data_IF_297515919269
#
_entry.id   IF_297515919269
#
_cell.length_a   1.000
_cell.length_b   1.000
_cell.length_c   1.000
_cell.angle_alpha   90.00
_cell.angle_beta   90.00
_cell.angle_gamma   90.00
#
_symmetry.space_group_name_H-M   'P 1'
#
loop_
_entity.id
_entity.type
_entity.pdbx_description
1 polymer ?
#
# COMPACT_ATOMS: atom_id res chain seq x y z
N UNK A 1 7.42 -0.27 20.36
CA UNK A 1 5.98 0.30 21.23
C UNK A 1 5.61 0.13 22.60
N UNK A 2 5.11 0.78 23.13
CA UNK A 2 5.17 0.76 25.17
C UNK A 2 4.81 -0.41 25.67
N UNK A 3 5.31 -0.69 26.57
CA UNK A 3 4.72 -1.33 27.65
C UNK A 3 3.47 -1.46 28.15
N UNK A 4 2.98 -0.24 28.00
CA UNK A 4 1.94 0.49 28.06
C UNK A 4 0.51 -0.50 27.65
N UNK A 5 0.52 -0.40 26.28
CA UNK A 5 -0.15 -0.54 25.30
C UNK A 5 -0.06 -1.74 25.05
N UNK A 6 0.28 -2.72 25.77
CA UNK A 6 0.49 -4.21 25.70
C UNK A 6 -0.49 -4.47 27.05
N UNK A 7 -0.25 -4.20 27.68
CA UNK A 7 -1.16 -4.07 28.90
C UNK A 7 -2.48 -3.92 29.04
N UNK A 8 -2.55 -2.78 28.13
CA UNK A 8 -4.24 -2.49 28.16
C UNK A 8 -5.07 -3.00 27.05
N UNK A 9 -4.38 -3.71 26.16
CA UNK A 9 -4.69 -4.33 25.09
C UNK A 9 -5.69 -5.79 26.02
N UNK A 10 -4.57 -6.15 26.82
CA UNK A 10 -5.17 -7.93 27.78
C UNK A 10 -6.20 -7.31 28.76
N UNK A 11 -5.79 -6.24 29.14
CA UNK A 11 -6.88 -6.14 30.17
C UNK A 11 -8.46 -6.08 29.14
N UNK A 12 -8.51 -5.13 28.31
CA UNK A 12 -9.92 -4.93 27.61
C UNK A 12 -10.10 -5.72 26.82
N UNK A 13 -9.59 -7.08 27.11
CA UNK A 13 -10.35 -8.74 26.24
C UNK A 13 -12.02 -8.70 26.61
N UNK A 14 -13.10 -8.85 25.71
CA UNK A 14 -14.19 -7.48 24.91
C UNK A 14 -14.97 -7.73 26.22
N UNK A 15 -15.37 -6.81 27.19
CA UNK A 15 -16.89 -6.46 26.84
C UNK A 15 -17.50 -5.82 26.01
N UNK A 16 -18.62 -6.30 25.16
CA UNK A 16 -19.24 -5.79 23.90
C UNK A 16 -19.37 -3.95 24.16
N UNK A 17 -20.11 -3.61 25.07
CA UNK A 17 -19.61 -2.16 25.91
C UNK A 17 -18.32 -1.45 25.64
N UNK A 18 -17.37 -1.77 25.48
CA UNK A 18 -15.74 -1.11 25.72
C UNK A 18 -15.49 -1.11 23.80
N UNK A 19 -16.00 -2.15 23.23
CA UNK A 19 -16.12 -2.31 21.60
C UNK A 19 -16.79 -1.43 21.25
N UNK A 20 -18.04 -0.93 21.63
CA UNK A 20 -18.94 -0.25 20.81
C UNK A 20 -18.52 1.16 21.49
N UNK A 21 -17.81 1.56 23.09
CA UNK A 21 -17.28 3.10 22.99
C UNK A 21 -16.56 3.36 22.29
N UNK A 22 -15.34 2.02 21.92
CA UNK A 22 -13.95 2.25 21.09
C UNK A 22 -14.66 2.96 19.55
N UNK A 23 -15.98 2.18 19.28
CA UNK A 23 -15.91 2.11 17.51
C UNK A 23 -16.71 3.74 17.61
N UNK A 24 -17.41 3.74 18.51
CA UNK A 24 -17.52 5.42 18.83
C UNK A 24 -16.80 6.54 18.95
N UNK A 25 -15.61 6.56 19.70
CA UNK A 25 -14.57 7.17 19.61
C UNK A 25 -14.21 7.01 18.25
N UNK A 26 -13.98 6.33 17.74
CA UNK A 26 -13.32 6.27 16.10
C UNK A 26 -14.32 6.80 15.23
N UNK A 27 -15.75 6.63 15.08
CA UNK A 27 -16.34 7.55 14.00
C UNK A 27 -16.26 9.00 14.69
N UNK A 28 -16.25 9.70 15.98
CA UNK A 28 -16.28 10.48 16.20
C UNK A 28 -15.23 11.63 15.68
N UNK A 29 -13.55 11.01 15.91
CA UNK A 29 -12.80 11.55 15.75
C UNK A 29 -12.65 11.14 14.06
N UNK A 30 -13.26 10.05 13.04
CA UNK A 30 -13.14 10.56 11.54
C UNK A 30 -14.43 11.74 11.16
N UNK A 31 -14.93 11.64 11.77
CA UNK A 31 -16.05 12.74 11.39
C UNK A 31 -15.69 14.18 11.61
N UNK A 32 -14.74 14.50 12.87
CA UNK A 32 -14.34 15.55 13.23
C UNK A 32 -13.59 16.33 11.92
N UNK A 33 -12.67 15.11 11.58
CA UNK A 33 -11.29 15.64 10.88
C UNK A 33 -12.39 15.68 9.36
N UNK A 34 -12.98 15.12 9.51
CA UNK A 34 -13.97 15.08 7.48
C UNK A 34 -14.76 16.15 7.70
N UNK A 35 -15.23 16.80 8.94
CA UNK A 35 -16.09 18.07 9.07
C UNK A 35 -14.98 19.22 9.21
N UNK A 36 -14.41 19.43 9.15
CA UNK A 36 -12.80 20.18 9.89
C UNK A 36 -12.48 20.47 7.85
N UNK A 37 -11.78 19.34 7.20
CA UNK A 37 -11.32 19.01 6.25
C UNK A 37 -12.36 20.03 5.47
N UNK A 38 -13.64 20.23 4.92
CA UNK A 38 -14.61 19.99 4.11
C UNK A 38 -14.96 21.64 4.54
N UNK A 39 -14.76 22.14 5.76
CA UNK A 39 -14.75 23.64 6.23
C UNK A 39 -13.22 24.40 5.44
N UNK A 40 -12.27 23.76 5.62
CA UNK A 40 -10.78 24.38 5.08
C UNK A 40 -10.90 24.08 3.77
N UNK A 41 -11.10 23.05 3.23
CA UNK A 41 -10.86 22.51 1.98
C UNK A 41 -12.36 22.00 1.29
N UNK A 42 -13.17 23.26 0.68
CA UNK A 42 -14.97 22.83 0.08
C UNK A 42 -14.68 22.09 -1.39
N UNK A 43 -13.20 22.32 -1.86
CA UNK A 43 -13.11 22.09 -3.55
C UNK A 43 -12.75 20.49 -2.89
N UNK A 44 -12.74 19.62 -1.90
CA UNK A 44 -11.94 18.42 -1.92
C UNK A 44 -13.41 17.30 -1.21
N UNK A 45 -12.77 16.38 -1.72
CA UNK A 45 -13.35 15.09 -0.90
C UNK A 45 -12.48 14.47 -0.42
N UNK A 46 -13.04 13.73 0.78
CA UNK A 46 -12.37 12.84 1.86
C UNK A 46 -13.39 11.59 2.61
N UNK A 47 -12.53 11.00 2.59
CA UNK A 47 -13.65 9.58 3.23
C UNK A 47 -12.35 8.98 3.70
N UNK A 48 -13.09 7.93 4.69
CA UNK A 48 -12.14 6.78 5.33
C UNK A 48 -11.83 5.45 4.92
N UNK A 49 -11.09 4.81 4.53
CA UNK A 49 -10.68 3.80 3.77
C UNK A 49 -10.76 2.20 4.62
N UNK A 50 -10.30 0.90 3.99
CA UNK A 50 -9.94 0.08 4.67
C UNK A 50 -10.78 -0.72 5.77
N UNK A 51 -10.11 -0.67 6.99
CA UNK A 51 -10.81 -1.29 8.20
C UNK A 51 -12.08 -0.81 8.33
N UNK A 52 -12.35 0.93 8.18
CA UNK A 52 -13.29 1.32 8.54
C UNK A 52 -14.50 1.84 7.25
N UNK A 53 -13.98 1.53 5.89
CA UNK A 53 -15.27 0.85 5.16
C UNK A 53 -15.72 -0.50 5.14
N UNK A 54 -14.73 -1.33 5.61
CA UNK A 54 -15.05 -3.00 5.56
C UNK A 54 -15.98 -3.31 6.78
N UNK A 55 -16.14 -2.32 7.92
CA UNK A 55 -16.38 -2.55 8.93
C UNK A 55 -15.85 -3.40 10.01
N UNK A 56 -14.75 -2.94 10.07
CA UNK A 56 -13.85 -4.12 10.72
C UNK A 56 -13.18 -3.76 11.41
N UNK A 57 -13.08 -2.16 11.98
CA UNK A 57 -12.34 -1.29 13.24
C UNK A 57 -12.20 -2.54 14.67
N UNK A 58 -11.34 -2.47 14.70
CA UNK A 58 -10.67 -2.80 15.90
C UNK A 58 -9.74 -1.52 16.79
N UNK A 59 -10.62 -1.20 17.88
CA UNK A 59 -10.42 -0.41 18.68
C UNK A 59 -8.73 -0.66 19.13
N UNK A 60 -8.16 0.24 19.19
CA UNK A 60 -6.65 0.18 19.70
C UNK A 60 -5.79 -0.43 18.90
N UNK A 61 -6.34 -1.51 17.69
CA UNK A 61 -5.43 -2.36 16.78
C UNK A 61 -5.81 -1.64 15.63
N UNK A 62 -6.61 -1.14 15.18
CA UNK A 62 -6.41 -0.55 13.86
C UNK A 62 -6.73 1.23 13.51
N UNK A 63 -5.50 1.13 12.71
CA UNK A 63 -5.73 2.92 12.22
C UNK A 63 -7.31 2.93 10.99
N UNK A 64 -6.81 4.80 11.28
CA UNK A 64 -7.96 5.13 10.64
C UNK A 64 -7.24 5.95 9.20
N UNK A 65 -7.43 5.04 8.38
CA UNK A 65 -6.73 5.20 6.51
C UNK A 65 -7.76 6.70 5.98
N UNK A 66 -7.14 7.47 5.45
CA UNK A 66 -7.94 8.44 5.05
C UNK A 66 -7.29 8.53 3.26
N UNK A 67 -8.39 8.41 2.30
CA UNK A 67 -8.37 9.52 0.52
C UNK A 67 -9.30 10.33 0.70
N UNK A 68 -8.12 11.49 0.23
CA UNK A 68 -8.42 12.61 0.06
C UNK A 68 -8.08 12.83 -1.42
N UNK A 69 -9.21 13.49 -2.25
CA UNK A 69 -9.08 14.33 -3.76
C UNK A 69 -9.48 15.27 -3.96
N UNK A 70 -8.60 15.90 -4.85
CA UNK A 70 -8.43 17.80 -5.09
C UNK A 70 -8.51 17.94 -6.54
N UNK A 71 -8.86 18.70 -7.01
CA UNK A 71 -8.38 19.43 -8.34
C UNK A 71 -7.58 20.27 -8.09
N UNK A 72 -6.96 20.89 -6.93
CA UNK A 72 -6.23 21.63 -6.05
C UNK A 72 -4.90 21.42 -6.30
N UNK A 73 -3.71 21.76 -7.37
CA UNK A 73 -2.70 20.88 -6.73
C UNK A 73 -1.57 21.78 -5.80
N UNK A 74 -2.30 23.33 -5.14
CA UNK A 74 -1.17 23.60 -4.50
C UNK A 74 -1.96 23.41 -3.07
N UNK A 75 -2.84 22.99 -3.48
CA UNK A 75 -3.12 22.01 -1.51
C UNK A 75 -2.65 21.07 -0.81
N UNK A 76 -1.69 20.30 -1.75
CA UNK A 76 -0.77 19.35 -1.04
C UNK A 76 0.18 19.73 0.06
N UNK A 77 0.75 21.08 -0.01
CA UNK A 77 1.69 21.47 1.13
C UNK A 77 0.65 21.69 2.38
N UNK A 78 -0.23 22.39 2.34
CA UNK A 78 -0.87 22.84 3.49
C UNK A 78 -1.82 21.64 4.05
N UNK A 79 -2.18 20.72 3.44
CA UNK A 79 -2.63 19.68 3.48
C UNK A 79 -1.89 18.48 4.62
N UNK A 80 -0.40 18.57 3.84
CA UNK A 80 0.55 17.89 4.55
C UNK A 80 0.95 18.36 6.42
N UNK A 81 0.64 19.71 6.21
CA UNK A 81 0.76 20.87 7.88
C UNK A 81 -0.41 20.44 8.72
N UNK A 82 -1.71 20.14 7.88
CA UNK A 82 -2.69 19.98 8.97
C UNK A 82 -2.80 18.87 9.77
N UNK A 83 -2.63 17.83 8.32
CA UNK A 83 -2.74 16.26 8.88
C UNK A 83 -1.74 16.19 9.55
N UNK A 84 0.00 16.46 9.66
CA UNK A 84 0.76 16.02 10.19
C UNK A 84 0.33 16.30 12.03
N UNK A 85 -0.43 18.14 12.43
CA UNK A 85 -1.07 18.14 13.52
C UNK A 85 -1.78 17.03 14.11
N UNK A 86 -2.75 16.80 12.70
CA UNK A 86 -4.00 15.83 13.38
C UNK A 86 -3.46 14.68 13.81
N UNK A 87 -2.29 14.06 13.53
CA UNK A 87 -1.79 12.60 13.83
C UNK A 87 -1.36 12.85 15.42
N UNK A 88 -0.61 14.28 15.48
CA UNK A 88 -0.19 14.47 16.94
C UNK A 88 -1.45 14.26 17.79
N UNK A 89 -2.87 14.94 17.02
CA UNK A 89 -3.83 14.66 18.56
C UNK A 89 -4.35 13.54 18.74
N UNK A 90 -4.87 13.05 17.10
CA UNK A 90 -5.56 11.33 16.71
C UNK A 90 -3.93 10.21 16.50
N UNK A 91 -3.99 10.01 17.49
CA UNK A 91 -3.04 8.53 17.70
C UNK A 91 -4.06 7.68 16.80
N UNK A 92 -5.12 7.69 16.37
CA UNK A 92 -5.56 6.58 15.67
C UNK A 92 -5.44 6.77 14.19
N UNK A 93 -5.15 7.82 13.31
CA UNK A 93 -4.99 8.24 12.53
C UNK A 93 -3.45 7.77 11.30
N UNK A 94 -4.35 6.77 10.46
CA UNK A 94 -3.25 5.91 9.85
C UNK A 94 -2.85 6.88 8.47
N UNK A 95 -2.10 5.79 7.65
CA UNK A 95 -2.07 6.59 6.15
C UNK A 95 -3.16 7.02 5.57
N UNK A 96 -2.88 8.44 4.64
CA UNK A 96 -3.59 9.51 4.22
C UNK A 96 -2.93 9.11 2.53
N UNK A 97 -4.08 8.50 1.92
CA UNK A 97 -3.70 8.82 0.16
C UNK A 97 -4.45 9.87 -0.24
N UNK A 98 -3.63 10.87 -1.01
CA UNK A 98 -3.58 11.93 -1.46
C UNK A 98 -3.77 11.64 -2.77
N UNK A 99 -5.08 12.22 -3.68
CA UNK A 99 -4.99 12.17 -5.46
C UNK A 99 -5.02 13.25 -6.09
N UNK A 100 -4.36 14.07 -6.59
CA UNK A 100 -4.63 15.56 -7.45
C UNK A 100 -5.33 14.76 -8.93
N UNK A 101 -5.69 15.12 -9.88
CA UNK A 101 -6.16 14.75 -11.10
C UNK A 101 -5.32 14.65 -12.13
N UNK A 102 -3.99 15.12 -11.94
CA UNK A 102 -2.84 14.45 -12.86
C UNK A 102 -2.56 13.01 -12.24
N UNK A 103 -1.97 13.08 -11.38
CA UNK A 103 -2.06 12.25 -10.45
C UNK A 103 -3.01 10.51 -11.28
N UNK A 104 -4.32 11.03 -10.76
CA UNK A 104 -5.02 9.92 -10.86
C UNK A 104 -4.91 9.28 -12.21
N UNK A 105 -4.51 9.89 -13.54
CA UNK A 105 -4.68 9.74 -14.59
C UNK A 105 -3.19 8.71 -14.87
N UNK A 106 -2.37 8.56 -14.45
CA UNK A 106 -1.42 7.90 -14.45
C UNK A 106 -1.56 6.54 -13.36
N UNK A 107 -2.52 7.22 -12.09
CA UNK A 107 -2.45 5.54 -11.57
C UNK A 107 -3.64 4.80 -12.20
N UNK A 108 -4.53 5.11 -13.54
CA UNK A 108 -5.19 4.55 -13.48
C UNK A 108 -4.40 3.11 -14.62
N UNK A 109 -3.20 3.49 -15.25
CA UNK A 109 -2.48 3.14 -15.36
C UNK A 109 -1.31 1.63 -14.59
N UNK A 110 -1.66 2.36 -13.43
CA UNK A 110 -0.70 1.56 -12.40
C UNK A 110 -1.15 1.25 -11.35
N UNK A 111 -2.16 0.87 -10.83
CA UNK A 111 -2.92 0.25 -9.44
C UNK A 111 -2.71 -0.63 -9.91
N UNK A 112 -2.67 -1.50 -8.82
CA UNK A 112 -2.98 -3.06 -8.52
C UNK A 112 -4.57 -3.24 -8.05
N UNK A 113 -5.04 -3.86 -8.92
CA UNK A 113 -6.70 -4.36 -8.31
C UNK A 113 -7.06 -4.96 -7.60
N UNK A 114 -6.13 -5.40 -6.63
CA UNK A 114 -6.74 -6.08 -4.88
C UNK A 114 -5.98 -4.65 -4.01
N UNK A 115 -5.49 -3.91 -4.14
CA UNK A 115 -5.05 -3.19 -3.27
C UNK A 115 -5.95 -1.74 -3.53
N UNK A 116 -6.38 -1.91 -4.28
CA UNK A 116 -7.46 -1.00 -4.88
C UNK A 116 -8.92 -1.08 -4.44
N UNK A 117 -9.14 -2.69 -3.99
CA UNK A 117 -10.80 -3.11 -3.82
C UNK A 117 -10.44 -2.33 -2.27
N UNK A 118 -9.09 -2.09 -1.31
CA UNK A 118 -9.81 -1.77 -0.32
C UNK A 118 -10.30 -0.39 0.06
N UNK A 119 -10.77 0.41 -1.40
CA UNK A 119 -11.04 1.42 -1.07
C UNK A 119 -11.86 1.74 -2.66
N UNK A 120 -13.23 1.16 -2.44
CA UNK A 120 -14.11 1.07 -3.47
C UNK A 120 -14.51 2.63 -3.86
N UNK A 121 -15.08 3.67 -3.26
CA UNK A 121 -15.10 5.15 -3.31
C UNK A 121 -14.03 5.51 -4.22
N UNK A 122 -12.90 5.37 -4.22
CA UNK A 122 -12.00 5.64 -5.04
C UNK A 122 -11.83 5.03 -6.95
N UNK A 123 -12.32 3.88 -6.62
CA UNK A 123 -12.75 3.39 -7.41
C UNK A 123 -13.89 3.63 -8.48
N UNK A 124 -15.07 3.58 -7.63
CA UNK A 124 -16.19 4.49 -8.25
C UNK A 124 -16.34 5.77 -8.80
N UNK A 125 -15.32 6.76 -7.92
CA UNK A 125 -14.79 8.17 -8.53
C UNK A 125 -14.07 7.87 -9.62
N UNK A 126 -12.93 7.00 -9.45
CA UNK A 126 -12.10 7.23 -11.01
C UNK A 126 -12.16 6.84 -12.35
N UNK A 127 -14.03 5.94 -11.88
CA UNK A 127 -14.23 5.02 -13.21
C UNK A 127 -13.10 3.83 -13.37
N UNK A 128 -13.07 3.55 -12.38
CA UNK A 128 -11.42 2.62 -12.34
C UNK A 128 -12.27 1.21 -12.62
N UNK A 129 -12.18 0.37 -13.79
CA UNK A 129 -12.69 -0.95 -13.98
C UNK A 129 -11.61 -2.22 -14.43
N UNK A 130 -10.49 -2.01 -14.12
CA UNK A 130 -9.42 -2.85 -14.58
C UNK A 130 -10.05 -4.54 -13.81
N UNK A 131 -9.80 -5.46 -15.04
CA UNK A 131 -10.03 -6.96 -14.52
C UNK A 131 -8.94 -7.12 -13.68
N UNK A 132 -9.20 -8.00 -12.64
CA UNK A 132 -8.53 -8.87 -11.87
C UNK A 132 -7.16 -10.05 -12.98
N UNK A 133 -5.70 -9.68 -12.40
CA UNK A 133 -4.99 -11.03 -12.49
C UNK A 133 -3.95 -11.54 -12.05
N UNK A 134 -3.41 -12.49 -12.23
CA UNK A 134 -2.99 -13.48 -11.21
C UNK A 134 -1.59 -12.74 -10.82
N UNK A 135 -1.09 -12.06 -11.76
CA UNK A 135 0.13 -11.09 -11.00
C UNK A 135 -0.04 -10.07 -10.02
N UNK A 136 -1.16 -9.35 -10.35
CA UNK A 136 -1.43 -8.32 -9.32
C UNK A 136 -1.95 -9.02 -8.03
N UNK A 137 -2.29 -10.02 -8.22
CA UNK A 137 -2.93 -11.20 -6.47
C UNK A 137 -1.84 -11.33 -6.17
N UNK A 138 -0.59 -11.93 -7.08
CA UNK A 138 0.54 -12.34 -6.49
C UNK A 138 1.54 -11.23 -5.47
N UNK A 139 1.70 -10.01 -6.31
CA UNK A 139 2.22 -8.79 -6.10
C UNK A 139 1.31 -8.03 -4.66
N UNK A 140 0.07 -8.40 -4.80
CA UNK A 140 -0.99 -8.07 -3.54
C UNK A 140 -0.50 -8.73 -2.24
N UNK A 141 -0.39 -10.26 -2.67
CA UNK A 141 -0.34 -11.29 -1.24
C UNK A 141 1.44 -10.95 -0.97
N UNK A 142 2.31 -10.90 -1.92
CA UNK A 142 3.15 -10.29 -1.42
C UNK A 142 3.64 -9.25 -0.85
N UNK A 143 3.32 -8.24 -1.04
CA UNK A 143 3.48 -7.08 -0.18
C UNK A 143 2.77 -7.06 1.19
N UNK A 144 1.72 -7.79 0.93
CA UNK A 144 0.55 -7.92 2.50
C UNK A 144 1.71 -8.94 2.93
N UNK A 145 1.87 -10.00 2.59
CA UNK A 145 2.75 -10.64 3.80
C UNK A 145 3.82 -10.23 4.22
N UNK A 146 5.00 -9.62 3.39
CA UNK A 146 5.95 -8.52 3.99
C UNK A 146 5.87 -7.60 4.84
N UNK A 147 5.01 -6.62 4.66
CA UNK A 147 4.29 -5.84 5.54
C UNK A 147 3.80 -6.03 7.04
N UNK A 148 3.45 -7.62 7.14
CA UNK A 148 3.11 -7.99 8.26
C UNK A 148 3.95 -9.60 8.73
N UNK A 149 4.96 -9.72 8.01
CA UNK A 149 5.66 -10.71 8.82
C UNK A 149 5.67 -11.40 10.13
N UNK A 150 5.97 -10.04 10.13
CA UNK A 150 6.85 -10.73 12.01
C UNK A 150 5.21 -10.17 12.88
N UNK A 151 4.17 -9.69 12.29
CA UNK A 151 2.68 -9.63 13.40
C UNK A 151 2.27 -11.26 12.97
N UNK A 152 2.41 -11.82 11.74
CA UNK A 152 1.98 -13.16 11.45
C UNK A 152 2.54 -14.16 12.52
N UNK A 153 3.72 -14.33 12.65
CA UNK A 153 4.92 -15.02 13.21
C UNK A 153 4.61 -14.83 14.70
N UNK A 154 4.66 -13.51 15.01
CA UNK A 154 4.33 -13.28 17.06
C UNK A 154 3.11 -12.94 17.73
N UNK A 155 2.03 -12.74 16.16
CA UNK A 155 1.03 -12.50 16.73
C UNK A 155 -0.17 -12.77 16.09
N UNK A 156 -0.23 -14.08 14.89
CA UNK A 156 -1.11 -14.47 14.30
C UNK A 156 -2.55 -14.42 15.02
N UNK A 157 -3.05 -14.75 16.02
CA UNK A 157 -4.09 -15.04 16.34
C UNK A 157 -5.12 -13.05 16.67
N UNK A 158 -4.38 -11.92 15.82
CA UNK A 158 -4.21 -10.75 16.11
C UNK A 158 -4.33 -10.60 14.76
N UNK A 159 -4.12 -11.33 13.56
CA UNK A 159 -4.08 -10.74 12.01
C UNK A 159 -4.68 -11.30 11.65
N UNK A 160 -5.60 -12.39 12.30
CA UNK A 160 -6.24 -13.82 11.55
C UNK A 160 -7.82 -12.86 10.95
N UNK A 161 -8.20 -11.79 11.18
CA UNK A 161 -9.41 -10.88 10.83
C UNK A 161 -9.13 -10.13 9.54
N UNK A 162 -7.53 -9.56 9.56
CA UNK A 162 -6.81 -9.07 8.36
C UNK A 162 -6.41 -9.83 7.43
N UNK A 163 -6.21 -10.97 7.37
CA UNK A 163 -5.93 -12.08 6.28
C UNK A 163 -7.11 -13.37 6.01
N UNK A 164 -8.12 -13.13 6.54
CA UNK A 164 -9.40 -13.93 6.15
C UNK A 164 -10.29 -12.71 5.50
N UNK A 165 -9.70 -11.50 5.43
CA UNK A 165 -10.60 -10.88 3.94
C UNK A 165 -8.92 -10.98 2.95
N UNK A 166 -8.19 -10.90 3.48
CA UNK A 166 -7.09 -11.05 2.06
C UNK A 166 -7.49 -12.45 1.08
N UNK A 167 -7.40 -13.58 2.32
CA UNK A 167 -7.96 -14.66 1.38
C UNK A 167 -9.29 -14.97 0.54
N UNK A 168 -10.36 -14.13 1.37
CA UNK A 168 -11.72 -13.69 0.76
C UNK A 168 -11.81 -12.74 -0.70
N UNK A 169 -10.72 -12.10 -0.68
CA UNK A 169 -10.39 -11.37 -1.76
C UNK A 169 -9.46 -12.14 -2.79
N UNK A 170 -8.68 -12.97 -2.80
CA UNK A 170 -7.94 -13.56 -3.18
C UNK A 170 -8.87 -15.29 -3.64
N UNK A 171 -9.72 -15.18 -3.22
CA UNK A 171 -10.50 -16.29 -3.71
C UNK A 171 -10.03 -17.62 -2.94
N UNK A 172 -9.39 -17.78 -1.80
CA UNK A 172 -8.78 -18.83 -1.65
C UNK A 172 -9.29 -19.40 0.32
N UNK A 173 -8.89 -20.54 0.34
CA UNK A 173 -8.71 -20.96 1.71
C UNK A 173 -7.93 -21.88 2.54
N UNK A 174 -7.20 -20.96 3.40
CA UNK A 174 -6.26 -21.48 4.51
C UNK A 174 -6.72 -21.79 5.73
N UNK A 175 -6.63 -23.25 6.17
CA UNK A 175 -6.84 -23.70 7.29
C UNK A 175 -5.99 -23.12 8.37
N UNK A 176 -4.88 -22.66 8.43
CA UNK A 176 -3.91 -21.84 9.20
C UNK A 176 -3.34 -20.91 8.77
N UNK A 177 -3.50 -19.82 9.73
CA UNK A 177 -2.88 -18.74 9.59
C UNK A 177 -1.25 -18.79 9.75
N UNK A 178 -0.49 -19.20 8.95
CA UNK A 178 0.87 -19.58 9.35
C UNK A 178 2.33 -19.18 8.20
N UNK A 179 3.23 -18.14 8.81
CA UNK A 179 4.23 -18.18 7.59
C UNK A 179 4.63 -19.46 6.64
N UNK A 180 4.49 -20.55 6.71
CA UNK A 180 4.58 -21.71 6.13
C UNK A 180 3.68 -22.03 4.86
N UNK A 181 1.75 -21.72 5.37
CA UNK A 181 1.40 -21.71 4.64
C UNK A 181 1.05 -20.60 3.72
N UNK A 182 1.34 -19.24 4.25
CA UNK A 182 1.78 -18.39 3.42
C UNK A 182 2.55 -18.47 2.02
N UNK A 183 3.56 -18.72 2.51
CA UNK A 183 4.53 -19.02 1.52
C UNK A 183 4.66 -20.09 0.30
N UNK A 184 3.71 -21.41 0.53
CA UNK A 184 2.98 -22.37 -0.16
C UNK A 184 1.85 -21.35 -1.51
N UNK A 185 1.08 -21.12 -0.43
CA UNK A 185 0.01 -20.22 -1.44
C UNK A 185 0.81 -19.18 -2.29
N UNK A 186 1.86 -18.44 -1.79
CA UNK A 186 2.64 -17.84 -2.95
C UNK A 186 3.39 -18.66 -3.94
N UNK A 187 3.82 -20.00 -3.62
CA UNK A 187 4.39 -20.81 -4.74
C UNK A 187 3.38 -21.37 -5.38
N UNK A 188 2.41 -21.43 -5.10
CA UNK A 188 0.98 -21.92 -6.04
C UNK A 188 0.74 -20.33 -7.32
N UNK A 189 0.65 -19.68 -6.27
CA UNK A 189 0.61 -18.52 -7.15
C UNK A 189 1.28 -18.00 -8.50
N UNK A 190 2.82 -17.67 -7.74
CA UNK A 190 3.59 -17.37 -8.58
C UNK A 190 4.90 -18.17 -9.18
N UNK A 191 4.68 -19.77 -8.82
CA UNK A 191 5.61 -20.82 -9.14
C UNK A 191 6.62 -20.87 -8.37
N UNK A 192 7.20 -22.10 -7.83
CA UNK A 192 8.48 -22.67 -7.12
C UNK A 192 9.63 -21.66 -7.53
N UNK A 193 10.23 -21.30 -8.64
CA UNK A 193 10.90 -21.16 -8.86
C UNK A 193 11.15 -19.89 -8.35
N UNK A 194 10.17 -18.77 -8.70
CA UNK A 194 9.89 -17.27 -7.97
C UNK A 194 10.43 -17.28 -6.84
N UNK A 195 9.78 -18.36 -5.76
CA UNK A 195 10.26 -17.77 -4.46
C UNK A 195 11.71 -18.20 -4.21
N UNK A 196 12.29 -19.19 -4.96
CA UNK A 196 13.89 -19.20 -4.32
C UNK A 196 14.75 -18.03 -5.07
N UNK A 197 13.95 -16.78 -5.99
CA UNK A 197 14.64 -15.50 -6.43
C UNK A 197 14.51 -14.13 -5.15
N UNK A 198 15.32 -14.30 -4.18
CA UNK A 198 15.02 -13.09 -3.68
C UNK A 198 14.75 -11.38 -3.91
N UNK A 199 15.10 -11.47 -5.47
CA UNK A 199 14.97 -10.28 -6.07
C UNK A 199 13.77 -9.90 -6.55
N UNK A 200 13.05 -11.45 -6.58
CA UNK A 200 11.23 -11.41 -7.36
C UNK A 200 10.52 -11.43 -6.25
N UNK A 201 10.93 -11.62 -5.05
CA UNK A 201 10.04 -12.05 -3.52
C UNK A 201 10.20 -11.15 -2.74
N UNK A 202 11.29 -10.48 -2.65
CA UNK A 202 11.13 -8.96 -1.85
C UNK A 202 12.47 -7.89 -1.94
N UNK A 203 10.88 -7.03 -2.42
CA UNK A 203 11.58 -5.83 -3.64
C UNK A 203 12.40 -5.14 -2.76
N UNK A 204 12.17 -5.40 -1.53
CA UNK A 204 13.18 -4.46 -0.59
C UNK A 204 14.52 -4.30 -0.84
N UNK A 205 14.97 -5.38 -1.00
CA UNK A 205 16.38 -5.71 -1.38
C UNK A 205 17.09 -5.01 -2.49
N UNK A 206 16.39 -4.71 -3.68
CA UNK A 206 16.48 -3.45 -4.55
C UNK A 206 15.64 -2.16 -4.31
N UNK A 207 14.63 -2.03 -3.91
CA UNK A 207 14.29 -0.75 -3.63
C UNK A 207 14.30 -0.14 -2.37
N UNK A 208 14.90 -1.02 -1.60
CA UNK A 208 14.91 0.48 -0.25
C UNK A 208 16.67 0.72 0.33
N UNK A 209 17.15 -0.37 -0.03
CA UNK A 209 18.71 -1.00 1.21
C UNK A 209 20.01 -0.30 -0.11
N UNK A 210 20.04 -0.37 -1.18
CA UNK A 210 20.95 -0.46 -2.04
C UNK A 210 20.80 0.21 -3.34
N UNK A 211 20.67 1.39 -3.54
CA UNK A 211 20.81 2.02 -5.24
C UNK A 211 21.94 2.27 -5.57
N UNK A 212 23.18 2.03 -4.49
CA UNK A 212 24.24 2.27 -5.09
C UNK A 212 24.99 0.98 -5.71
N UNK A 213 23.94 -0.22 -5.29
CA UNK A 213 24.27 -1.20 -5.65
C UNK A 213 23.95 -1.77 -7.18
N UNK A 214 23.14 -0.98 -7.50
CA UNK A 214 22.28 -1.60 -8.41
C UNK A 214 23.13 -1.79 -9.85
N UNK A 215 24.37 -1.12 -10.38
CA UNK A 215 25.05 -1.16 -10.99
C UNK A 215 25.78 -2.01 -11.08
N UNK A 216 26.20 -3.05 -9.83
CA UNK A 216 27.07 -3.65 -10.03
C UNK A 216 26.45 -5.09 -10.86
N UNK A 217 27.95 -5.79 -11.51
CA UNK A 217 27.52 -6.80 -12.45
C UNK A 217 26.66 -7.71 -12.38
N UNK A 218 26.75 -8.00 -11.32
CA UNK A 218 25.61 -9.66 -10.30
C UNK A 218 24.45 -8.78 -10.57
N UNK A 219 23.74 -8.09 -10.33
CA UNK A 219 22.86 -7.06 -10.16
C UNK A 219 22.05 -7.32 -11.25
N UNK A 220 23.26 -6.74 -12.35
CA UNK A 220 22.87 -6.50 -13.77
C UNK A 220 22.69 -7.68 -14.58
N UNK A 221 23.15 -8.94 -14.46
CA UNK A 221 23.64 -9.90 -14.78
C UNK A 221 22.18 -11.18 -14.48
N UNK A 222 21.76 -10.84 -12.99
CA UNK A 222 20.47 -11.05 -12.55
C UNK A 222 19.12 -11.32 -12.96
N UNK A 223 19.23 -8.97 -13.79
CA UNK A 223 17.70 -9.12 -14.34
C UNK A 223 17.63 -9.42 -15.68
N UNK A 224 19.05 -9.74 -16.38
CA UNK A 224 19.07 -9.72 -17.44
C UNK A 224 18.80 -11.41 -18.21
N UNK A 225 19.24 -11.77 -17.02
CA UNK A 225 18.38 -13.73 -17.13
C UNK A 225 16.96 -13.90 -16.89
N UNK A 226 15.82 -13.31 -16.51
CA UNK A 226 14.69 -13.32 -16.41
C UNK A 226 14.43 -13.81 -17.61
N UNK A 227 13.50 -14.63 -16.94
CA UNK A 227 12.07 -14.90 -17.95
C UNK A 227 10.96 -13.53 -18.46
N UNK A 228 10.05 -14.17 -19.43
CA UNK A 228 8.82 -13.29 -19.26
C UNK A 228 7.79 -12.86 -18.00
N UNK A 229 7.93 -14.56 -17.51
CA UNK A 229 6.65 -14.41 -16.14
C UNK A 229 7.25 -13.70 -15.03
N UNK A 230 8.80 -13.91 -15.15
CA UNK A 230 9.77 -13.44 -13.90
C UNK A 230 9.86 -11.35 -14.17
N UNK A 231 9.93 -11.24 -15.73
CA UNK A 231 9.58 -9.62 -15.68
C UNK A 231 8.40 -9.25 -15.68
N UNK A 232 7.28 -10.23 -15.96
CA UNK A 232 6.31 -9.54 -15.15
C UNK A 232 5.31 -9.29 -14.19
N UNK A 233 6.56 -10.08 -13.25
CA UNK A 233 6.39 -9.64 -11.80
C UNK A 233 7.32 -8.36 -11.37
N UNK A 234 8.04 -8.19 -11.82
CA UNK A 234 9.06 -7.23 -11.80
C UNK A 234 8.24 -5.83 -12.37
N UNK A 235 7.74 -5.78 -13.43
CA UNK A 235 6.89 -4.75 -13.68
C UNK A 235 5.40 -4.65 -12.68
N UNK A 236 4.99 -5.77 -12.24
CA UNK A 236 3.70 -5.89 -11.08
C UNK A 236 4.80 -4.53 -10.02
N UNK A 237 5.53 -5.04 -10.04
CA UNK A 237 6.13 -4.36 -8.44
C UNK A 237 6.44 -3.15 -8.44
N UNK A 238 7.18 -2.95 -9.39
CA UNK A 238 7.62 -1.29 -10.50
C UNK A 238 5.81 -0.84 -10.23
N UNK A 239 4.89 -1.33 -11.12
CA UNK A 239 3.71 -0.25 -10.78
C UNK A 239 3.18 0.07 -9.39
N UNK A 240 3.84 -1.20 -8.73
CA UNK A 240 3.31 -1.05 -7.23
C UNK A 240 3.44 -0.15 -6.45
N UNK A 241 5.35 0.32 -6.15
CA UNK A 241 5.94 1.28 -5.99
C UNK A 241 5.49 2.71 -6.30
N UNK A 242 5.13 2.72 -7.93
CA UNK A 242 4.71 3.88 -8.62
C UNK A 242 3.37 4.54 -8.13
N UNK A 243 2.30 3.54 -7.66
CA UNK A 243 1.48 3.83 -7.17
C UNK A 243 1.17 3.87 -5.95
N UNK A 244 2.19 3.69 -5.12
CA UNK A 244 2.46 4.09 -3.62
C UNK A 244 2.98 5.17 -3.50
N UNK A 245 3.68 5.68 -4.15
CA UNK A 245 4.44 7.06 -4.45
C UNK A 245 3.58 8.27 -4.34
N UNK A 246 2.93 7.51 -5.77
CA UNK A 246 1.92 9.05 -6.25
C UNK A 246 0.87 9.07 -5.37
N UNK A 247 0.38 8.39 -4.48
CA UNK A 247 -0.80 8.47 -3.58
C UNK A 247 0.11 8.61 -1.95
N UNK A 248 1.18 9.18 -2.30
CA UNK A 248 1.76 9.77 -0.77
C UNK A 248 2.61 11.24 -1.38
N UNK A 249 2.56 12.01 -2.69
CA UNK A 249 2.86 12.70 -2.58
C UNK A 249 2.95 14.07 -1.95
N UNK A 250 2.04 14.42 -1.52
CA UNK A 250 2.23 15.91 -0.46
C UNK A 250 3.20 15.54 0.60
N UNK A 251 3.18 14.28 1.28
CA UNK A 251 3.80 13.76 2.06
C UNK A 251 5.29 13.72 2.14
N UNK A 252 5.63 13.27 0.83
CA UNK A 252 7.11 13.36 0.48
C UNK A 252 7.83 14.73 0.82
N UNK A 253 9.11 14.29 2.13
CA UNK A 253 9.66 15.20 2.41
C UNK A 253 10.96 15.75 1.92
N UNK A 254 11.49 14.60 0.62
CA UNK A 254 12.56 14.93 -0.50
C UNK A 254 12.13 14.40 -1.54
N UNK A 255 11.57 15.39 -2.31
CA UNK A 255 11.38 15.60 -3.64
C UNK A 255 12.61 15.16 -4.46
N UNK A 256 13.77 15.40 -4.52
CA UNK A 256 15.59 15.46 -4.97
C UNK A 256 15.26 13.69 -4.68
N UNK A 257 15.02 12.90 -3.32
CA UNK A 257 14.93 11.60 -3.66
C UNK A 257 14.40 10.61 -4.36
N UNK A 258 12.92 11.28 -4.26
CA UNK A 258 11.72 10.05 -5.03
C UNK A 258 12.10 10.56 -6.82
N UNK A 259 12.77 11.67 -7.56
CA UNK A 259 12.98 11.58 -8.28
C UNK A 259 14.33 10.59 -8.91
N UNK A 260 15.60 10.67 -7.84
CA UNK A 260 16.13 9.60 -8.12
C UNK A 260 15.66 8.61 -7.97
N UNK A 261 14.70 8.14 -7.06
CA UNK A 261 13.94 6.93 -6.82
C UNK A 261 13.67 6.72 -7.77
N UNK A 262 12.70 6.81 -8.66
CA UNK A 262 12.47 6.74 -10.27
C UNK A 262 12.94 6.75 -11.41
N UNK A 263 14.14 7.00 -11.06
CA UNK A 263 15.36 7.08 -11.93
C UNK A 263 16.03 5.52 -11.41
N UNK A 264 15.81 5.25 -10.47
CA UNK A 264 16.56 3.58 -10.29
C UNK A 264 15.51 2.37 -10.90
N UNK A 265 14.19 3.23 -10.57
CA UNK A 265 12.94 1.75 -11.10
C UNK A 265 13.17 1.96 -12.87
N UNK A 266 13.57 3.04 -13.40
CA UNK A 266 13.48 3.23 -14.52
C UNK A 266 14.87 2.30 -15.12
N UNK A 267 15.68 2.25 -14.54
CA UNK A 267 17.45 1.84 -14.77
C UNK A 267 17.02 0.33 -14.60
N UNK A 268 15.98 -0.37 -13.34
CA UNK A 268 15.55 -1.60 -13.92
C UNK A 268 15.41 -2.08 -14.91
N UNK A 269 14.11 -1.55 -15.55
CA UNK A 269 13.29 -1.37 -16.52
C UNK A 269 14.70 -1.41 -17.22
N UNK A 270 15.40 -1.07 -17.93
CA UNK A 270 16.58 -0.86 -19.18
C UNK A 270 17.72 -2.37 -18.69
N UNK A 271 17.49 -3.17 -17.66
CA UNK A 271 18.26 -4.70 -17.40
C UNK A 271 17.07 -5.31 -17.95
N UNK A 272 15.96 -5.60 -17.81
CA UNK A 272 15.13 -6.83 -18.04
C UNK A 272 15.18 -6.94 -19.65
N UNK A 273 15.27 -8.12 -20.15
CA UNK A 273 15.14 -8.29 -21.55
C UNK A 273 13.99 -8.04 -22.30
N UNK A 274 12.88 -7.74 -21.83
CA UNK A 274 11.66 -7.74 -21.98
C UNK A 274 11.46 -6.43 -21.96
N UNK A 275 11.08 -5.26 -23.36
CA UNK A 275 11.47 -3.87 -22.84
C UNK A 275 9.66 -3.28 -22.56
N UNK A 276 9.37 -2.56 -21.68
CA UNK A 276 7.95 -2.49 -21.60
C UNK A 276 7.78 -0.20 -21.62
N UNK A 277 7.19 -0.26 -22.59
CA UNK A 277 7.80 1.01 -22.98
C UNK A 277 6.23 1.78 -22.12
N UNK A 278 5.51 1.06 -22.01
CA UNK A 278 4.34 1.92 -21.45
C UNK A 278 4.69 1.93 -20.07
N UNK A 279 5.31 1.37 -19.69
CA UNK A 279 5.95 1.81 -17.90
C UNK A 279 7.34 2.49 -17.78
N UNK A 280 7.62 2.65 -18.88
CA UNK A 280 8.65 3.60 -18.88
C UNK A 280 8.23 4.85 -19.17
N UNK A 281 6.86 5.27 -19.94
CA UNK A 281 6.32 6.38 -20.17
C UNK A 281 5.42 6.69 -18.29
N UNK A 282 5.18 5.74 -17.74
CA UNK A 282 4.49 6.22 -16.81
C UNK A 282 5.15 6.54 -15.56
N UNK A 283 6.80 6.09 -15.51
CA UNK A 283 7.87 6.71 -14.85
C UNK A 283 8.51 7.68 -14.91
N UNK A 284 8.25 8.24 -16.34
CA UNK A 284 8.39 9.89 -16.75
C UNK A 284 7.36 10.87 -16.51
N UNK A 285 6.04 10.23 -16.64
CA UNK A 285 5.18 10.96 -16.26
C UNK A 285 5.18 11.29 -14.54
N UNK A 286 5.41 10.53 -13.90
CA UNK A 286 5.24 10.28 -12.24
C UNK A 286 6.31 10.80 -12.02
N UNK A 287 7.87 11.32 -12.61
CA UNK A 287 8.63 12.29 -12.20
C UNK A 287 8.51 13.63 -12.35
N UNK A 288 7.65 14.02 -13.12
CA UNK A 288 7.10 14.88 -13.37
C UNK A 288 6.38 15.74 -12.36
N UNK A 289 5.39 14.80 -11.41
CA UNK A 289 4.88 15.52 -10.57
C UNK A 289 5.55 15.53 -9.00
N UNK A 290 6.60 14.91 -8.92
CA UNK A 290 7.47 15.08 -7.85
C UNK A 290 8.29 16.52 -7.62
#
# INVERSE_FOLDING_TARGET
MNIFRKTIIKILAPSSALNFVGVFIYKAVFYSIVLYWKWRFPSTLIWARNSYQSKDLMPGLSDIDFTIVSTDDHLPLLANEVLTNFKKIFLIMGEINFYSTKSLEIIKEVYNYYELQRDPLLMSFANLSKKSNSIDAAIYLMRTYESDKDNIENRSHLRRRKWTKVFQLLEVSIDELSKTALLELLRERIGKNIISNPMLYSPHTWLESHWSKLNYPEVVESFSKLNESECEIIYGQIRWEVFGILTQLPFLKNRSDMKYHFENLRTILSYLPMRNEKLEHVLDQAKLLV
#
